data_IF_397875405657
#
_entry.id   IF_397875405657
#
_cell.length_a   1.000
_cell.length_b   1.000
_cell.length_c   1.000
_cell.angle_alpha   90.00
_cell.angle_beta   90.00
_cell.angle_gamma   90.00
#
_symmetry.space_group_name_H-M   'P 1'
#
loop_
_entity.id
_entity.type
_entity.pdbx_description
1 polymer ?
#
# COMPACT_ATOMS: atom_id res chain seq x y z
N UNK A 1 6.37 -13.16 -18.45
CA UNK A 1 5.77 -12.31 -18.87
C UNK A 1 5.96 -11.02 -17.61
N UNK A 2 4.93 -12.07 -17.02
CA UNK A 2 5.16 -10.86 -15.63
C UNK A 2 5.88 -11.05 -14.49
N UNK A 3 6.57 -11.78 -14.52
CA UNK A 3 7.91 -11.68 -13.86
C UNK A 3 8.69 -10.57 -14.00
N UNK A 4 9.07 -10.38 -15.68
CA UNK A 4 10.18 -9.88 -16.36
C UNK A 4 9.86 -8.52 -15.81
N UNK A 5 8.09 -8.17 -16.50
CA UNK A 5 7.50 -6.61 -15.94
C UNK A 5 7.44 -6.72 -14.28
N UNK A 6 7.01 -7.30 -13.68
CA UNK A 6 7.58 -7.06 -11.96
C UNK A 6 9.23 -6.62 -11.51
N UNK A 7 9.90 -7.56 -12.01
CA UNK A 7 11.57 -6.96 -12.08
C UNK A 7 11.34 -5.65 -12.67
N UNK A 8 11.26 -4.86 -13.86
CA UNK A 8 10.97 -3.83 -14.05
C UNK A 8 10.68 -2.47 -13.35
N UNK A 9 9.34 -2.90 -12.69
CA UNK A 9 8.82 -2.16 -11.85
C UNK A 9 9.13 -2.04 -10.33
N UNK A 10 9.96 -2.88 -10.53
CA UNK A 10 10.98 -3.02 -8.72
C UNK A 10 12.28 -2.16 -9.23
N UNK A 11 13.01 -2.31 -10.49
CA UNK A 11 14.26 -1.65 -10.54
C UNK A 11 13.51 0.29 -11.23
N UNK A 12 12.40 0.37 -11.33
CA UNK A 12 12.00 2.26 -11.70
C UNK A 12 11.87 2.34 -10.05
N UNK A 13 11.08 1.38 -9.39
CA UNK A 13 10.94 1.83 -7.74
C UNK A 13 12.10 2.25 -6.81
N UNK A 14 13.23 1.17 -7.03
CA UNK A 14 14.33 1.34 -6.13
C UNK A 14 15.35 2.47 -6.97
N UNK A 15 15.22 2.54 -8.25
CA UNK A 15 15.91 3.52 -9.23
C UNK A 15 15.45 5.04 -8.68
N UNK A 16 14.26 5.43 -8.01
CA UNK A 16 13.35 6.20 -7.93
C UNK A 16 13.56 6.70 -6.36
N UNK A 17 13.19 5.71 -6.03
CA UNK A 17 13.52 5.94 -4.16
C UNK A 17 15.38 6.33 -3.96
N UNK A 18 15.79 5.56 -5.00
CA UNK A 18 17.62 5.73 -4.54
C UNK A 18 17.76 7.39 -4.72
N UNK A 19 17.31 7.84 -5.38
CA UNK A 19 17.41 9.62 -6.34
C UNK A 19 16.69 10.23 -5.42
N UNK A 20 15.54 9.83 -4.83
CA UNK A 20 14.80 10.82 -4.19
C UNK A 20 15.63 10.89 -2.35
N UNK A 21 16.24 9.82 -1.96
CA UNK A 21 17.16 9.54 -0.41
C UNK A 21 18.28 10.46 -1.34
N UNK A 22 19.01 10.41 -1.97
CA UNK A 22 20.00 10.77 -2.07
C UNK A 22 20.41 12.47 -2.58
N UNK A 23 18.62 13.04 -3.06
CA UNK A 23 18.82 14.11 -3.25
C UNK A 23 18.04 15.18 -1.82
N UNK A 24 17.67 14.12 -0.90
CA UNK A 24 17.40 14.34 0.10
C UNK A 24 18.40 14.66 1.55
N UNK A 25 19.30 13.98 1.28
CA UNK A 25 20.50 13.77 2.08
C UNK A 25 21.05 14.77 1.95
N UNK A 26 21.21 15.05 0.38
CA UNK A 26 21.77 16.13 -0.27
C UNK A 26 21.45 17.32 0.13
N UNK A 27 20.31 17.52 1.14
CA UNK A 27 19.70 18.67 1.22
C UNK A 27 18.39 19.70 -0.23
N UNK A 28 18.83 18.55 -1.40
CA UNK A 28 17.81 19.11 -1.96
C UNK A 28 16.56 18.06 -2.46
N UNK A 29 16.05 17.69 -1.66
CA UNK A 29 14.35 17.52 -1.69
C UNK A 29 13.99 17.49 -2.71
N UNK A 30 13.51 16.21 -3.99
CA UNK A 30 13.07 16.63 -5.49
C UNK A 30 11.48 16.78 -4.47
N UNK A 31 11.07 17.72 -6.19
CA UNK A 31 9.37 18.16 -5.99
C UNK A 31 9.23 18.85 -4.12
N UNK A 32 10.22 19.79 -3.52
CA UNK A 32 10.56 20.02 -2.18
C UNK A 32 9.10 21.39 -2.60
N UNK A 33 7.62 21.51 -1.89
CA UNK A 33 7.34 22.79 -1.47
C UNK A 33 6.75 22.68 0.10
N UNK A 34 7.02 23.62 0.45
CA UNK A 34 6.94 24.52 2.23
C UNK A 34 5.42 24.14 2.43
N UNK A 35 4.64 24.07 1.83
CA UNK A 35 2.94 24.01 1.87
C UNK A 35 2.45 23.30 1.51
N UNK A 36 3.33 21.79 0.73
CA UNK A 36 2.88 20.74 0.41
C UNK A 36 3.25 19.22 0.89
N UNK A 37 2.83 18.29 0.82
CA UNK A 37 3.62 16.78 0.83
C UNK A 37 4.76 16.83 0.05
N UNK A 38 6.03 16.27 0.71
CA UNK A 38 7.12 15.56 -0.02
C UNK A 38 7.42 14.42 0.69
N UNK A 39 7.88 13.53 -0.69
CA UNK A 39 8.00 12.57 -0.68
C UNK A 39 9.62 12.54 0.86
N UNK A 40 9.26 11.50 1.96
CA UNK A 40 10.16 11.93 2.66
C UNK A 40 11.92 11.06 2.75
N UNK A 41 12.93 11.45 3.15
CA UNK A 41 14.20 10.47 3.13
C UNK A 41 14.06 8.70 3.76
N UNK A 42 12.65 8.87 4.70
CA UNK A 42 12.54 7.59 5.23
C UNK A 42 11.80 6.51 4.61
N UNK A 43 10.55 7.34 4.39
CA UNK A 43 9.67 6.67 3.08
C UNK A 43 10.66 5.86 1.84
N UNK A 44 11.53 6.86 1.08
CA UNK A 44 12.59 6.29 0.08
C UNK A 44 13.08 5.49 0.49
N UNK A 45 14.16 5.20 1.91
CA UNK A 45 14.91 4.16 2.09
C UNK A 45 13.72 3.21 2.60
N UNK A 46 12.79 3.33 3.10
CA UNK A 46 11.99 2.06 3.41
C UNK A 46 11.59 1.22 2.40
N UNK A 47 11.26 1.93 0.58
CA UNK A 47 10.40 2.07 -0.48
C UNK A 47 12.35 0.73 -0.88
N UNK A 48 13.00 1.31 -0.95
CA UNK A 48 14.80 1.15 -1.54
C UNK A 48 15.02 -0.36 -0.86
N UNK A 49 14.97 -0.41 0.66
CA UNK A 49 15.37 -1.61 1.41
C UNK A 49 13.93 -2.86 0.89
N UNK A 50 12.75 -2.16 0.80
CA UNK A 50 11.89 -4.05 0.85
C UNK A 50 12.19 -4.35 -1.07
N UNK A 51 12.70 -3.13 -1.83
CA UNK A 51 12.25 -3.89 -3.53
C UNK A 51 14.03 -4.30 -3.73
N UNK A 52 14.86 -3.97 -2.56
CA UNK A 52 16.19 -4.53 -3.04
C UNK A 52 16.24 -5.86 -2.29
N UNK A 53 15.34 -6.07 -1.05
CA UNK A 53 15.01 -7.38 -0.64
C UNK A 53 14.10 -8.04 -1.48
N UNK A 54 13.15 -8.05 -2.31
CA UNK A 54 12.33 -8.58 -3.25
C UNK A 54 13.14 -9.14 -4.34
N UNK A 55 13.55 -8.16 -4.81
CA UNK A 55 14.56 -8.44 -6.17
C UNK A 55 16.00 -9.12 -5.56
N UNK A 56 16.26 -8.97 -4.33
CA UNK A 56 17.69 -10.39 -4.16
C UNK A 56 17.21 -11.52 -3.86
N UNK A 57 16.30 -11.50 -3.09
CA UNK A 57 15.17 -13.00 -3.36
C UNK A 57 15.09 -13.86 -4.54
N UNK A 58 14.42 -12.90 -5.34
CA UNK A 58 14.18 -13.20 -6.88
C UNK A 58 15.20 -13.67 -7.22
N UNK A 59 16.60 -12.66 -8.22
CA UNK A 59 17.82 -12.82 -8.93
C UNK A 59 18.79 -13.34 -8.33
N UNK A 60 19.35 -13.59 -6.73
CA UNK A 60 20.42 -13.81 -6.75
C UNK A 60 19.88 -14.98 -5.83
N UNK A 61 21.03 -16.03 -6.36
CA UNK A 61 21.02 -17.56 -5.84
C UNK A 61 21.56 -17.77 -4.77
N UNK A 62 20.95 -18.21 -3.52
CA UNK A 62 20.82 -18.47 -1.89
C UNK A 62 20.80 -17.05 -1.20
N UNK A 63 20.23 -16.05 -1.62
CA UNK A 63 20.11 -15.10 -0.75
C UNK A 63 19.24 -15.28 0.56
N UNK A 64 19.78 -15.33 1.90
CA UNK A 64 18.81 -15.80 2.89
C UNK A 64 18.28 -15.44 3.09
N UNK A 65 17.53 -16.35 3.53
CA UNK A 65 16.19 -15.82 4.65
C UNK A 65 15.90 -15.40 5.89
N UNK A 66 17.18 -15.03 6.33
CA UNK A 66 17.44 -14.45 7.78
C UNK A 66 17.71 -12.97 7.77
N UNK A 67 18.07 -12.68 6.40
CA UNK A 67 18.57 -11.54 5.52
C UNK A 67 16.92 -10.52 5.24
N UNK A 68 16.53 -11.46 4.92
CA UNK A 68 15.18 -11.01 4.50
C UNK A 68 14.33 -10.85 5.00
N UNK A 69 14.22 -11.15 6.49
CA UNK A 69 13.35 -11.50 7.76
C UNK A 69 13.86 -9.81 8.14
N UNK A 70 15.09 -9.94 8.51
CA UNK A 70 15.58 -8.91 8.93
C UNK A 70 15.26 -7.19 8.33
N UNK A 71 15.54 -7.58 6.91
CA UNK A 71 15.26 -6.07 6.42
C UNK A 71 13.91 -5.71 6.58
N UNK A 72 12.60 -6.62 6.31
CA UNK A 72 11.24 -6.68 6.75
C UNK A 72 11.31 -6.02 7.64
N UNK A 73 11.80 -6.62 8.87
CA UNK A 73 11.64 -6.43 10.24
C UNK A 73 12.26 -5.05 10.32
N UNK A 74 13.22 -4.54 9.94
CA UNK A 74 14.13 -3.09 9.93
C UNK A 74 12.85 -2.15 9.82
N UNK A 75 11.82 -2.62 8.23
CA UNK A 75 11.12 -1.10 7.85
C UNK A 75 10.27 -1.31 8.72
N UNK A 76 9.38 -2.27 9.17
CA UNK A 76 8.41 -2.18 9.79
C UNK A 76 8.41 -1.73 11.47
N UNK A 77 9.48 -2.50 11.69
CA UNK A 77 9.63 -1.42 13.00
C UNK A 77 9.78 0.10 13.17
N UNK A 78 10.62 0.34 11.94
CA UNK A 78 11.07 2.05 11.44
C UNK A 78 9.30 2.79 11.51
N UNK A 79 8.67 1.86 10.30
CA UNK A 79 7.31 2.66 10.25
C UNK A 79 6.50 3.05 11.40
N UNK A 80 6.59 1.27 12.74
CA UNK A 80 5.61 1.28 13.51
C UNK A 80 6.46 2.65 14.49
N UNK A 81 7.60 2.80 14.74
CA UNK A 81 7.92 3.83 15.51
C UNK A 81 7.81 5.18 14.96
N UNK A 82 7.72 5.82 13.12
CA UNK A 82 7.41 6.45 12.78
C UNK A 82 5.64 7.04 13.00
N UNK A 83 4.92 6.31 13.23
CA UNK A 83 3.25 6.41 13.44
C UNK A 83 3.60 6.63 15.10
N UNK A 84 4.32 6.03 16.00
CA UNK A 84 4.04 6.28 17.45
C UNK A 84 4.87 7.63 17.66
N UNK A 85 5.83 8.16 17.54
CA UNK A 85 6.28 9.67 17.20
C UNK A 85 5.06 10.30 16.89
N UNK A 86 4.72 10.12 15.94
CA UNK A 86 3.52 11.36 15.01
C UNK A 86 2.44 11.29 16.09
N UNK A 87 2.33 10.25 16.87
CA UNK A 87 0.73 9.86 17.57
C UNK A 87 0.73 10.10 18.93
N UNK A 88 2.10 10.23 19.14
CA UNK A 88 2.77 10.61 21.03
C UNK A 88 3.59 11.80 21.20
N UNK A 89 4.60 12.41 20.16
CA UNK A 89 5.14 13.24 20.11
C UNK A 89 4.54 14.73 20.64
N UNK A 90 4.98 15.43 21.23
CA UNK A 90 4.50 16.78 21.23
C UNK A 90 4.51 17.98 20.06
N UNK A 91 3.95 18.67 19.26
CA UNK A 91 4.11 19.17 18.08
C UNK A 91 5.61 20.06 18.03
N UNK A 92 6.07 21.16 19.35
CA UNK A 92 6.98 21.78 19.03
C UNK A 92 8.72 20.77 19.27
N UNK A 93 8.32 19.38 19.71
CA UNK A 93 9.84 18.72 19.78
C UNK A 93 9.47 17.83 17.74
N UNK A 94 8.30 18.24 17.63
CA UNK A 94 8.45 17.74 16.00
C UNK A 94 8.60 18.34 14.96
N UNK A 95 8.57 19.95 15.32
CA UNK A 95 9.35 20.87 14.57
C UNK A 95 10.31 21.18 14.60
N UNK A 96 10.92 20.55 15.78
CA UNK A 96 12.61 20.38 16.62
C UNK A 96 13.38 20.00 15.03
N UNK A 97 12.43 18.88 14.72
CA UNK A 97 13.71 18.02 13.50
C UNK A 97 14.07 18.82 12.22
N UNK A 98 15.00 19.02 12.06
CA UNK A 98 15.53 19.31 10.31
C UNK A 98 15.78 18.40 9.34
N UNK A 99 14.32 17.15 9.70
CA UNK A 99 14.12 16.23 8.50
C UNK A 99 12.64 16.30 8.58
N UNK A 100 12.39 16.08 7.45
CA UNK A 100 10.86 16.22 6.60
C UNK A 100 10.35 14.12 7.61
N UNK A 101 9.72 14.27 8.67
CA UNK A 101 8.94 12.92 8.87
C UNK A 101 8.22 12.22 8.15
N UNK A 102 8.24 10.93 7.98
CA UNK A 102 7.10 10.08 7.18
C UNK A 102 5.93 10.17 8.12
N UNK A 103 4.85 10.50 7.34
CA UNK A 103 3.23 10.36 7.75
C UNK A 103 2.67 9.02 8.23
N UNK A 104 2.07 9.14 8.82
CA UNK A 104 1.21 8.29 9.88
C UNK A 104 0.65 7.60 8.68
N UNK A 105 -0.10 7.60 8.07
CA UNK A 105 -0.18 7.09 6.30
C UNK A 105 0.50 6.90 5.91
N UNK A 106 1.63 7.22 5.41
CA UNK A 106 2.69 6.78 4.56
C UNK A 106 2.65 5.02 5.41
N UNK A 107 3.22 5.45 6.84
CA UNK A 107 3.88 4.17 7.47
C UNK A 107 3.07 3.23 7.74
N UNK A 108 1.60 3.62 7.99
CA UNK A 108 0.73 2.35 7.47
C UNK A 108 0.74 1.53 6.61
N UNK A 109 0.94 1.98 5.11
CA UNK A 109 0.67 1.39 3.96
C UNK A 109 2.15 0.82 3.79
N UNK A 110 2.70 1.36 3.95
CA UNK A 110 4.31 0.63 4.02
C UNK A 110 4.32 -0.98 4.98
N UNK A 111 3.96 -0.55 6.22
CA UNK A 111 3.94 -1.54 7.89
C UNK A 111 2.77 -2.73 6.89
N UNK A 112 1.75 -2.78 6.10
CA UNK A 112 1.04 -3.49 5.72
C UNK A 112 1.67 -4.19 4.26
N UNK A 113 2.08 -3.14 3.65
CA UNK A 113 3.29 -4.20 2.84
C UNK A 113 4.36 -4.83 3.26
N UNK A 114 5.06 -4.54 4.59
CA UNK A 114 5.93 -5.13 4.99
C UNK A 114 5.13 -6.42 5.83
N UNK A 115 4.12 -6.41 6.19
CA UNK A 115 3.13 -7.54 6.76
C UNK A 115 3.00 -8.64 5.58
N UNK A 116 2.69 -8.45 4.38
CA UNK A 116 2.76 -8.94 3.09
C UNK A 116 4.13 -9.43 2.73
N UNK A 117 4.80 -8.91 2.86
CA UNK A 117 6.54 -9.62 2.34
C UNK A 117 6.82 -10.34 3.18
N UNK A 118 6.64 -10.31 4.84
CA UNK A 118 6.86 -11.14 5.41
C UNK A 118 6.25 -12.51 5.66
N UNK A 119 4.93 -12.75 5.22
CA UNK A 119 3.82 -13.85 4.42
C UNK A 119 4.48 -14.41 3.89
N UNK A 120 5.26 -13.85 2.42
CA UNK A 120 5.17 -14.35 1.57
C UNK A 120 6.77 -14.65 1.38
N UNK A 121 7.48 -14.57 2.42
CA UNK A 121 9.35 -14.94 2.92
C UNK A 121 8.51 -16.17 3.72
N UNK A 122 7.70 -16.60 4.39
CA UNK A 122 7.52 -16.99 5.57
C UNK A 122 6.63 -18.33 4.59
N UNK A 123 5.88 -18.38 4.18
CA UNK A 123 4.90 -19.36 3.26
C UNK A 123 4.58 -19.34 2.01
N UNK A 124 4.20 -20.03 1.55
CA UNK A 124 3.51 -19.92 0.02
C UNK A 124 2.24 -19.44 0.34
N UNK A 125 1.91 -19.16 -0.74
CA UNK A 125 0.40 -17.70 -0.53
C UNK A 125 -0.57 -19.35 -0.15
N UNK A 126 -1.43 -19.14 0.62
CA UNK A 126 -2.20 -20.26 0.80
C UNK A 126 -3.55 -20.33 -0.16
N UNK A 127 -3.75 -21.88 -0.31
CA UNK A 127 -5.00 -22.03 -1.36
C UNK A 127 -6.56 -21.80 -0.13
N UNK A 128 -6.39 -21.25 0.98
CA UNK A 128 -7.80 -21.30 1.86
C UNK A 128 -8.89 -20.26 1.22
N UNK A 129 -9.61 -20.00 1.97
CA UNK A 129 -11.04 -19.26 1.80
C UNK A 129 -10.27 -18.21 2.49
N UNK A 130 -9.87 -17.51 3.28
CA UNK A 130 -9.46 -16.90 4.22
C UNK A 130 -7.90 -15.73 3.08
N UNK A 131 -8.40 -15.23 2.11
CA UNK A 131 -7.52 -14.65 1.11
C UNK A 131 -6.45 -13.58 2.21
N UNK A 132 -5.53 -13.63 3.11
CA UNK A 132 -4.99 -12.74 3.68
C UNK A 132 -3.76 -11.94 2.99
N UNK A 133 -3.40 -12.36 2.07
CA UNK A 133 -2.28 -12.22 0.99
C UNK A 133 -3.25 -10.75 0.00
N UNK A 134 -3.67 -11.11 -0.25
CA UNK A 134 -4.76 -10.07 -1.57
C UNK A 134 -5.71 -9.00 -0.35
N UNK A 135 -6.04 -9.87 0.90
CA UNK A 135 -6.36 -8.49 2.01
C UNK A 135 -5.27 -7.46 2.08
N UNK A 136 -4.05 -7.90 2.68
CA UNK A 136 -3.19 -7.21 3.07
C UNK A 136 -2.56 -6.07 1.94
N UNK A 137 -2.83 -6.51 0.39
CA UNK A 137 -2.75 -5.83 -0.77
C UNK A 137 -3.73 -4.66 -0.83
N UNK A 138 -4.96 -4.95 -0.78
CA UNK A 138 -5.98 -3.89 -0.37
C UNK A 138 -6.30 -3.05 0.06
N UNK A 139 -5.74 -3.31 1.62
CA UNK A 139 -5.60 -2.42 2.59
C UNK A 139 -4.04 -1.70 2.50
N UNK A 140 -3.29 -1.88 2.07
CA UNK A 140 -2.03 -1.31 1.92
C UNK A 140 -2.04 -0.10 1.07
N UNK A 141 -2.68 -0.41 -0.17
CA UNK A 141 -3.62 1.04 -0.51
C UNK A 141 -4.11 2.02 -0.45
N UNK A 142 -5.23 1.53 1.11
CA UNK A 142 -6.25 2.52 1.97
C UNK A 142 -5.39 4.10 2.11
N UNK A 143 -4.20 3.89 2.09
CA UNK A 143 -2.95 5.40 2.76
C UNK A 143 -3.18 6.42 1.45
N UNK A 144 -2.90 5.49 0.14
CA UNK A 144 -2.64 6.58 -0.81
C UNK A 144 -4.08 6.89 -1.49
N UNK A 145 -5.02 5.68 -1.21
CA UNK A 145 -6.30 6.05 -2.23
C UNK A 145 -7.07 7.14 -0.80
N UNK A 146 -6.84 7.30 0.40
CA UNK A 146 -7.08 8.65 1.26
C UNK A 146 -6.67 9.73 0.62
N UNK A 147 -5.22 9.50 0.66
CA UNK A 147 -4.08 10.77 0.65
C UNK A 147 -4.93 11.79 -1.01
N UNK A 148 -5.07 10.39 -1.73
CA UNK A 148 -5.73 11.15 -3.88
C UNK A 148 -6.98 11.78 -2.95
N UNK A 149 -7.89 11.03 -2.57
CA UNK A 149 -9.17 12.25 -2.36
C UNK A 149 -8.92 13.53 -1.17
N UNK A 150 -7.80 13.45 -0.47
CA UNK A 150 -6.91 14.96 0.20
C UNK A 150 -6.51 15.58 -1.32
N UNK A 151 -5.84 15.02 -2.22
CA UNK A 151 -5.42 15.98 -2.82
C UNK A 151 -6.74 16.70 -3.95
N UNK A 152 -7.22 15.92 -4.30
CA UNK A 152 -8.49 15.86 -5.25
C UNK A 152 -9.64 17.25 -4.54
N UNK A 153 -9.59 16.90 -2.82
CA UNK A 153 -11.08 17.74 -2.47
C UNK A 153 -9.93 18.77 -1.51
N UNK A 154 -8.53 18.96 -1.93
CA UNK A 154 -7.76 20.11 -1.00
C UNK A 154 -8.22 19.92 0.30
N UNK A 155 -8.01 18.52 0.92
CA UNK A 155 -8.42 18.56 2.30
C UNK A 155 -7.34 17.48 3.06
N UNK A 156 -6.39 18.82 4.14
CA UNK A 156 -4.96 18.56 4.78
C UNK A 156 -5.57 16.89 5.62
N UNK A 157 -6.93 16.58 6.37
CA UNK A 157 -6.96 15.52 7.24
C UNK A 157 -6.49 14.05 6.48
N UNK A 158 -6.72 14.34 5.19
CA UNK A 158 -7.07 13.35 3.91
C UNK A 158 -5.28 13.02 3.57
N UNK A 159 -4.44 14.28 3.57
CA UNK A 159 -3.13 14.30 3.03
C UNK A 159 -1.79 13.40 4.75
N UNK A 160 -3.20 13.64 5.62
CA UNK A 160 -2.05 13.56 6.89
C UNK A 160 -1.31 14.34 7.36
N UNK A 161 -1.70 15.64 7.04
CA UNK A 161 -0.77 16.97 7.08
C UNK A 161 -1.25 17.18 8.96
N UNK A 162 -0.12 17.16 9.16
CA UNK A 162 -0.06 17.16 11.07
C UNK A 162 0.54 19.25 10.97
N UNK A 163 1.12 19.25 12.10
CA UNK A 163 1.75 20.48 12.16
C UNK A 163 2.24 21.09 11.37
N UNK A 164 3.18 19.82 10.49
CA UNK A 164 4.12 20.43 9.34
C UNK A 164 3.61 20.15 8.11
N UNK A 165 3.18 20.69 7.30
CA UNK A 165 2.42 20.89 5.64
C UNK A 165 3.13 19.71 5.19
N UNK A 166 4.58 19.79 5.30
CA UNK A 166 5.00 18.75 4.34
C UNK A 166 5.30 17.07 4.69
N UNK A 167 4.93 16.73 5.97
CA UNK A 167 4.75 16.00 6.27
C UNK A 167 2.93 15.20 5.89
N UNK A 168 3.29 14.51 4.54
CA UNK A 168 2.12 14.52 4.68
C UNK A 168 2.15 12.99 3.02
N UNK A 169 1.19 12.56 2.41
CA UNK A 169 1.69 11.59 1.16
C UNK A 169 0.96 12.57 -0.18
N UNK A 170 2.81 12.82 -0.44
CA UNK A 170 3.43 13.62 -1.78
C UNK A 170 2.30 12.70 -2.88
N UNK A 171 1.73 13.07 -4.08
CA UNK A 171 2.03 12.53 -4.97
C UNK A 171 2.91 11.50 -5.75
N UNK A 172 4.28 12.02 -5.48
CA UNK A 172 5.29 10.51 -5.76
C UNK A 172 5.56 9.46 -4.80
N UNK A 173 5.01 9.42 -3.20
CA UNK A 173 4.75 8.67 -2.73
C UNK A 173 4.08 7.37 -2.94
N UNK A 174 2.46 8.51 -3.26
CA UNK A 174 1.30 7.50 -3.70
C UNK A 174 1.68 6.46 -5.39
N UNK A 175 2.66 7.28 -6.33
CA UNK A 175 2.88 6.75 -7.48
C UNK A 175 3.91 5.86 -6.84
N UNK A 176 4.91 5.52 -6.18
CA UNK A 176 5.72 4.49 -5.63
C UNK A 176 5.17 3.82 -5.04
N UNK A 177 4.06 3.96 -4.46
CA UNK A 177 3.31 2.76 -3.45
C UNK A 177 2.43 2.00 -4.14
N UNK A 178 1.62 2.88 -5.39
CA UNK A 178 1.20 2.04 -6.76
C UNK A 178 2.07 0.91 -7.05
N UNK A 179 3.16 1.74 -7.86
CA UNK A 179 4.08 0.98 -8.39
C UNK A 179 4.41 -0.14 -7.47
N UNK A 180 4.39 -0.12 -6.50
CA UNK A 180 5.23 -1.30 -5.33
C UNK A 180 4.05 -2.46 -5.41
N UNK A 181 3.13 -2.20 -5.47
CA UNK A 181 1.81 -2.78 -5.52
C UNK A 181 1.24 -3.10 -6.12
N UNK A 182 1.73 -3.01 -7.56
CA UNK A 182 1.84 -3.70 -9.26
C UNK A 182 2.57 -4.49 -9.22
N UNK A 183 3.53 -4.14 -8.85
CA UNK A 183 4.54 -5.07 -8.63
C UNK A 183 4.71 -6.40 -7.79
N UNK A 184 4.01 -5.91 -6.60
CA UNK A 184 3.71 -7.03 -5.59
C UNK A 184 2.52 -8.07 -6.34
N UNK A 185 1.66 -7.90 -7.09
CA UNK A 185 0.63 -8.49 -7.29
C UNK A 185 1.09 -9.40 -8.61
N UNK A 186 1.94 -8.72 -9.32
CA UNK A 186 2.38 -8.99 -10.60
C UNK A 186 3.53 -10.45 -10.19
N UNK A 187 4.38 -10.01 -9.00
CA UNK A 187 5.14 -11.19 -8.43
C UNK A 187 4.61 -11.94 -7.94
N UNK A 188 3.50 -12.23 -7.36
CA UNK A 188 2.55 -13.37 -6.77
C UNK A 188 1.90 -13.78 -7.23
N UNK A 189 1.97 -15.39 -8.32
CA UNK A 189 0.98 -15.86 -9.27
C UNK A 189 0.01 -16.68 -8.30
N UNK A 190 -0.01 -16.93 -7.12
CA UNK A 190 -0.71 -17.77 -6.29
C UNK A 190 -2.04 -16.98 -5.68
N UNK A 191 -1.67 -15.46 -5.53
CA UNK A 191 -2.95 -14.89 -4.96
C UNK A 191 -4.33 -15.12 -5.74
N UNK A 192 -5.53 -15.52 -5.05
CA UNK A 192 -6.76 -15.82 -5.55
C UNK A 192 -7.10 -15.00 -6.36
N UNK A 193 -6.97 -13.34 -6.55
CA UNK A 193 -6.96 -12.72 -7.98
C UNK A 193 -7.01 -12.93 -8.82
N UNK A 194 -6.16 -13.85 -9.32
CA UNK A 194 -5.33 -14.12 -10.43
C UNK A 194 -6.35 -15.50 -11.08
N UNK A 195 -6.33 -16.46 -10.38
CA UNK A 195 -7.19 -17.52 -10.43
C UNK A 195 -8.99 -17.19 -10.56
N UNK A 196 -9.55 -16.36 -9.64
CA UNK A 196 -10.70 -14.97 -9.75
C UNK A 196 -10.88 -14.99 -11.11
N UNK A 197 -9.78 -13.88 -11.45
CA UNK A 197 -10.16 -13.12 -13.04
C UNK A 197 -9.58 -13.67 -14.21
N UNK A 198 -9.21 -14.88 -14.03
CA UNK A 198 -8.99 -16.14 -14.77
C UNK A 198 -10.21 -16.91 -15.31
N UNK A 199 -11.51 -17.08 -14.28
CA UNK A 199 -12.23 -17.76 -14.29
C UNK A 199 -13.71 -17.47 -15.22
N UNK A 200 -13.41 -15.74 -15.63
CA UNK A 200 -13.87 -15.44 -16.38
C UNK A 200 -14.39 -13.75 -16.91
N UNK A 201 -15.21 -13.47 -17.47
CA UNK A 201 -15.01 -11.82 -18.40
C UNK A 201 -16.00 -11.28 -17.14
N UNK A 202 -16.79 -12.05 -16.62
CA UNK A 202 -17.81 -11.37 -15.61
C UNK A 202 -16.98 -10.97 -14.37
N UNK A 203 -16.11 -12.10 -13.63
CA UNK A 203 -15.20 -11.80 -12.90
C UNK A 203 -14.67 -10.53 -13.14
N UNK A 204 -13.87 -10.06 -14.61
CA UNK A 204 -12.98 -9.07 -14.35
C UNK A 204 -13.84 -7.93 -14.35
N UNK A 205 -15.29 -8.08 -14.90
CA UNK A 205 -16.15 -6.91 -14.51
C UNK A 205 -16.70 -6.48 -13.32
N UNK A 206 -16.78 -7.20 -12.83
CA UNK A 206 -17.15 -7.21 -11.05
C UNK A 206 -16.28 -7.25 -10.53
N UNK A 207 -14.99 -7.10 -10.75
CA UNK A 207 -13.50 -6.74 -9.89
C UNK A 207 -13.10 -5.83 -10.39
N UNK A 208 -13.17 -4.62 -11.57
CA UNK A 208 -13.13 -3.55 -11.62
C UNK A 208 -14.08 -2.75 -11.72
N UNK A 209 -15.66 -2.99 -11.42
CA UNK A 209 -16.50 -2.43 -11.17
C UNK A 209 -16.49 -2.07 -9.59
N UNK A 210 -15.98 -3.10 -8.88
CA UNK A 210 -15.72 -2.69 -6.91
C UNK A 210 -14.18 -2.31 -6.64
N UNK A 211 -13.70 -2.62 -7.47
CA UNK A 211 -12.47 -1.98 -7.43
C UNK A 211 -12.27 -0.66 -7.72
N UNK A 212 -12.63 -0.50 -8.67
CA UNK A 212 -12.70 1.45 -9.10
C UNK A 212 -14.19 2.30 -8.13
N UNK A 213 -14.94 1.29 -7.89
CA UNK A 213 -16.23 1.95 -6.96
C UNK A 213 -15.34 3.07 -5.21
N UNK A 214 -14.47 1.30 -5.30
CA UNK A 214 -13.97 1.70 -3.87
C UNK A 214 -13.04 3.65 -3.96
N UNK A 215 -12.79 4.09 -4.98
CA UNK A 215 -12.43 5.05 -5.33
C UNK A 215 -13.05 6.35 -5.95
N UNK A 216 -13.90 5.69 -7.12
CA UNK A 216 -14.93 6.69 -7.87
C UNK A 216 -16.15 7.00 -6.64
N UNK A 217 -16.51 6.53 -5.69
CA UNK A 217 -18.00 6.67 -5.14
C UNK A 217 -17.75 7.51 -3.54
N UNK A 218 -16.68 7.71 -3.30
CA UNK A 218 -16.10 8.55 -2.15
C UNK A 218 -16.04 10.04 -3.15
N UNK A 219 -15.47 10.08 -4.39
CA UNK A 219 -15.47 11.26 -5.26
C UNK A 219 -16.79 11.98 -5.23
N UNK A 220 -17.47 11.24 -5.62
CA UNK A 220 -19.08 11.37 -5.86
C UNK A 220 -20.14 11.91 -4.90
N UNK A 221 -19.99 11.11 -3.89
CA UNK A 221 -19.99 11.44 -2.34
C UNK A 221 -19.82 13.14 -2.05
N UNK A 222 -18.33 13.53 -2.24
CA UNK A 222 -17.57 14.63 -1.74
C UNK A 222 -18.17 15.91 -2.31
N UNK A 223 -18.65 15.55 -3.86
CA UNK A 223 -18.71 16.51 -4.50
C UNK A 223 -20.34 16.98 -4.49
N UNK A 224 -20.96 15.98 -3.72
CA UNK A 224 -22.66 15.57 -4.05
C UNK A 224 -23.04 16.61 -2.90
N UNK A 225 -22.28 16.55 -1.30
CA UNK A 225 -22.31 16.31 0.06
C UNK A 225 -21.20 17.31 0.48
N UNK A 226 -20.66 18.48 -0.61
CA UNK A 226 -19.48 19.37 -0.25
C UNK A 226 -20.12 20.30 1.28
N UNK A 227 -18.98 19.77 1.95
CA UNK A 227 -19.29 20.43 3.28
C UNK A 227 -18.22 21.95 3.27
N UNK A 228 -18.64 22.62 4.24
CA UNK A 228 -18.32 23.62 3.96
C UNK A 228 -16.67 23.81 4.89
N UNK A 229 -16.57 22.94 5.14
CA UNK A 229 -15.16 23.11 6.24
C UNK A 229 -14.25 21.79 5.85
N UNK A 230 -12.98 22.29 4.76
CA UNK A 230 -12.18 21.28 4.15
C UNK A 230 -11.13 20.78 5.64
N UNK A 231 -11.57 20.92 6.65
CA UNK A 231 -10.61 20.08 7.69
C UNK A 231 -10.45 18.99 8.37
N UNK A 232 -12.12 18.39 7.85
CA UNK A 232 -12.08 16.77 8.56
C UNK A 232 -12.77 16.39 7.75
N UNK A 233 -12.29 14.84 7.60
CA UNK A 233 -12.64 13.93 7.02
C UNK A 233 -14.64 13.36 7.08
N UNK A 234 -14.69 13.58 5.87
CA UNK A 234 -16.45 13.80 5.50
C UNK A 234 -16.89 12.57 5.57
N UNK A 235 -18.46 12.59 4.95
CA UNK A 235 -19.07 11.35 4.21
C UNK A 235 -18.32 10.28 3.08
N UNK A 236 -17.57 11.07 2.58
CA UNK A 236 -16.50 10.03 1.48
C UNK A 236 -15.64 8.72 2.09
N UNK A 237 -14.74 9.30 3.42
CA UNK A 237 -14.22 8.35 4.03
C UNK A 237 -15.05 7.05 4.13
N UNK A 238 -15.98 7.40 4.97
CA UNK A 238 -16.65 6.21 5.03
C UNK A 238 -17.78 5.22 3.86
N UNK A 239 -17.51 5.96 3.23
CA UNK A 239 -18.13 5.18 1.56
C UNK A 239 -16.29 4.78 1.21
N UNK A 240 -15.25 5.11 1.19
CA UNK A 240 -14.51 5.00 0.68
C UNK A 240 -13.90 3.26 1.16
N UNK A 241 -13.94 3.42 2.91
CA UNK A 241 -14.10 2.03 3.82
C UNK A 241 -14.69 1.14 3.12
N UNK A 242 -16.32 1.85 3.31
CA UNK A 242 -17.01 0.51 2.72
C UNK A 242 -16.72 0.20 1.22
N UNK A 243 -16.21 0.51 0.27
CA UNK A 243 -15.76 0.13 -1.07
C UNK A 243 -15.10 -1.08 -0.53
N UNK A 244 -13.86 -1.09 0.15
CA UNK A 244 -12.51 -1.39 0.68
C UNK A 244 -13.05 -3.39 1.16
N UNK A 245 -14.10 -2.94 2.22
CA UNK A 245 -14.76 -3.79 3.09
C UNK A 245 -15.86 -4.28 2.05
N UNK A 246 -16.37 -4.00 0.96
CA UNK A 246 -17.25 -4.75 0.15
C UNK A 246 -16.24 -5.71 -0.83
N UNK A 247 -15.07 -5.15 -1.37
CA UNK A 247 -14.71 -5.60 -2.42
C UNK A 247 -13.46 -6.55 -2.17
N UNK A 248 -13.31 -6.72 -0.34
CA UNK A 248 -12.09 -7.91 0.45
C UNK A 248 -13.30 -8.56 0.89
N UNK A 249 -14.17 -8.35 1.24
CA UNK A 249 -15.38 -9.07 1.30
C UNK A 249 -16.19 -10.32 0.55
N UNK A 250 -16.44 -9.51 -0.47
CA UNK A 250 -17.08 -10.20 -1.66
C UNK A 250 -16.17 -11.03 -2.62
N UNK A 251 -14.75 -11.27 -2.71
CA UNK A 251 -13.29 -11.87 -3.04
C UNK A 251 -13.23 -12.91 -2.00
N UNK A 252 -13.11 -12.74 -0.71
CA UNK A 252 -13.10 -13.71 0.32
C UNK A 252 -14.24 -14.35 0.46
N UNK A 253 -15.59 -14.34 0.01
CA UNK A 253 -16.65 -15.24 -0.31
C UNK A 253 -16.48 -16.07 -1.52
N UNK A 254 -16.31 -15.29 -2.53
CA UNK A 254 -16.00 -16.16 -3.48
C UNK A 254 -14.63 -17.05 -3.41
N UNK A 255 -13.74 -16.58 -2.59
CA UNK A 255 -12.73 -17.77 -2.25
C UNK A 255 -13.32 -18.72 -1.66
N UNK A 256 -14.15 -18.80 -0.59
CA UNK A 256 -14.85 -19.51 0.25
C UNK A 256 -15.82 -20.82 -0.57
N UNK A 257 -16.80 -20.17 -1.17
CA UNK A 257 -17.48 -20.76 -2.65
C UNK A 257 -16.63 -21.74 -3.36
N UNK A 258 -15.51 -21.56 -4.02
CA UNK A 258 -14.67 -21.88 -4.98
C UNK A 258 -14.59 -23.46 -3.62
N UNK A 259 -13.71 -22.94 -2.65
CA UNK A 259 -13.11 -24.00 -2.07
C UNK A 259 -14.54 -25.49 -1.78
N UNK A 260 -15.67 -24.44 -1.56
CA UNK A 260 -16.71 -25.48 -0.79
C UNK A 260 -17.04 -26.36 -2.35
N UNK A 261 -17.20 -25.78 -3.67
CA UNK A 261 -16.98 -26.52 -4.59
C UNK A 261 -16.32 -27.47 -4.95
N UNK A 262 -14.63 -27.40 -4.75
CA UNK A 262 -13.92 -28.44 -4.56
C UNK A 262 -13.63 -29.23 -3.83
N UNK A 263 -14.20 -29.41 -3.01
CA UNK A 263 -14.42 -30.21 -1.60
C UNK A 263 -15.69 -31.20 -1.32
N UNK A 264 -16.61 -30.64 -1.92
CA UNK A 264 -17.77 -31.13 -2.78
C UNK A 264 -17.68 -32.28 -4.27
N UNK A 265 -16.79 -31.70 -4.52
CA UNK A 265 -16.14 -32.59 -6.00
C UNK A 265 -14.97 -33.59 -5.95
N UNK A 266 -14.54 -33.85 -4.42
CA UNK A 266 -13.89 -34.82 -4.09
C UNK A 266 -14.87 -36.14 -4.34
N UNK A 267 -14.70 -37.31 -4.70
CA UNK A 267 -15.64 -38.67 -4.40
C UNK A 267 -15.16 -39.11 -3.10
N UNK A 268 -15.96 -39.61 -2.09
CA UNK A 268 -15.79 -40.18 -0.94
C UNK A 268 -14.81 -41.46 -1.96
N UNK A 269 -13.62 -41.65 -1.41
CA UNK A 269 -12.70 -42.88 -1.67
C UNK A 269 -13.23 -43.99 -0.74
N UNK A 270 -14.71 -44.75 -0.80
CA UNK A 270 -14.04 -45.79 -0.12
C UNK A 270 -13.99 -47.16 -0.14
#
# INVERSE_FOLDING_TARGET
>A
MQEKISTVLDGIVLLGALIVAISGILGKPLFYYEDAPVMSVFTAISLALMVTNRLARRLLFGWPTALTLALIGLVLGGNVSSILIQLTMPPELMQSFNIILTSVMTSVGLSLFCLYELLTALRETPRTGFILDDILLHLALVPGGLSLLGFLLQNPAYLSEGADPRVGISLLEMCFMALYAVSAVLSNRNLFLWGFLADGWSNRFVFAALFANQFIAPLIVAYLFVSASPIRPGLELFVMLAGVIATTSFLTFQAVLQRRKVMSAIPEQG
#
